data_IF_231023505167
#
_entry.id   IF_231023505167
#
_cell.length_a   1.000
_cell.length_b   1.000
_cell.length_c   1.000
_cell.angle_alpha   90.00
_cell.angle_beta   90.00
_cell.angle_gamma   90.00
#
_symmetry.space_group_name_H-M   'P 1'
#
loop_
_entity.id
_entity.type
_entity.pdbx_description
1 polymer ?
#
# COMPACT_ATOMS: atom_id res chain seq x y z
N UNK A 1 24.16 -34.19 28.04
CA UNK A 1 24.18 -32.93 29.68
C UNK A 1 23.62 -31.64 29.30
N UNK A 2 22.43 -32.05 30.24
CA UNK A 2 21.88 -29.93 29.61
C UNK A 2 21.98 -29.16 30.11
N UNK A 3 23.38 -28.81 29.56
CA UNK A 3 23.72 -27.14 30.12
C UNK A 3 22.77 -26.27 29.66
N UNK A 4 22.74 -25.66 31.08
CA UNK A 4 21.84 -25.00 31.77
C UNK A 4 21.94 -23.24 30.81
N UNK A 5 23.10 -22.97 30.96
CA UNK A 5 23.81 -21.71 30.77
C UNK A 5 25.08 -22.06 29.50
N UNK A 6 25.10 -21.22 28.49
CA UNK A 6 26.61 -21.47 28.17
C UNK A 6 26.83 -19.91 27.37
N UNK A 7 28.61 -19.49 27.27
CA UNK A 7 28.71 -18.61 27.21
C UNK A 7 28.85 -18.55 25.55
N UNK A 8 29.36 -19.77 24.97
CA UNK A 8 29.35 -20.27 23.75
C UNK A 8 28.77 -21.47 23.13
N UNK A 9 27.30 -21.57 22.71
CA UNK A 9 26.83 -22.74 22.47
C UNK A 9 27.45 -23.11 20.83
N UNK A 10 28.13 -24.53 20.34
CA UNK A 10 28.30 -25.01 19.45
C UNK A 10 27.61 -25.89 19.05
N UNK A 11 26.75 -26.34 18.32
CA UNK A 11 26.14 -27.82 17.86
C UNK A 11 25.38 -28.60 18.99
N UNK A 12 25.37 -28.16 20.11
CA UNK A 12 24.71 -28.70 20.94
C UNK A 12 22.95 -28.87 20.32
N UNK A 13 22.08 -30.07 20.77
CA UNK A 13 20.78 -30.50 20.81
C UNK A 13 20.05 -29.56 21.03
N UNK A 14 20.09 -28.90 22.79
CA UNK A 14 18.99 -28.29 23.68
C UNK A 14 20.61 -27.24 24.68
N UNK A 15 19.61 -26.53 24.82
CA UNK A 15 20.32 -25.49 25.33
C UNK A 15 19.24 -24.16 25.99
N UNK A 16 19.09 -24.17 27.53
CA UNK A 16 17.99 -22.66 27.72
C UNK A 16 18.70 -21.35 27.43
N UNK A 17 19.66 -21.04 28.36
CA UNK A 17 20.46 -19.66 27.76
C UNK A 17 21.94 -20.01 27.61
N UNK A 18 22.31 -18.88 26.08
CA UNK A 18 23.29 -19.04 25.70
C UNK A 18 23.78 -17.36 25.29
N UNK A 19 25.00 -16.94 25.20
CA UNK A 19 25.21 -15.37 24.76
C UNK A 19 25.67 -15.78 23.30
N UNK A 20 26.53 -16.70 22.96
CA UNK A 20 26.32 -16.81 21.27
C UNK A 20 26.28 -18.47 21.15
N UNK A 21 25.09 -18.79 20.21
CA UNK A 21 24.35 -19.89 19.98
C UNK A 21 24.74 -19.95 18.30
N UNK A 22 25.10 -21.20 17.78
CA UNK A 22 25.37 -21.20 16.16
C UNK A 22 25.33 -23.01 16.22
N UNK A 23 24.49 -23.24 15.30
CA UNK A 23 23.81 -24.59 14.46
C UNK A 23 23.43 -25.49 15.73
N UNK A 24 22.44 -24.49 16.90
CA UNK A 24 21.54 -25.39 17.52
C UNK A 24 20.78 -25.84 17.06
N UNK A 25 19.81 -27.29 17.44
CA UNK A 25 18.37 -27.82 16.71
C UNK A 25 17.59 -26.57 18.01
N UNK A 26 17.50 -26.78 19.25
CA UNK A 26 16.91 -25.98 20.21
C UNK A 26 17.31 -24.36 21.24
N UNK A 27 17.16 -23.78 21.17
CA UNK A 27 17.51 -22.85 21.99
C UNK A 27 16.14 -21.58 22.83
N UNK A 28 16.37 -21.71 24.30
CA UNK A 28 15.23 -20.28 23.95
C UNK A 28 15.61 -19.28 24.82
N UNK A 29 16.83 -18.71 24.77
CA UNK A 29 16.91 -17.51 24.92
C UNK A 29 18.98 -17.38 24.18
N UNK A 30 18.77 -16.49 23.36
CA UNK A 30 19.93 -16.15 22.61
C UNK A 30 20.43 -14.45 22.94
N UNK A 31 21.61 -14.28 23.27
CA UNK A 31 22.10 -12.69 22.97
C UNK A 31 22.03 -12.96 20.76
N UNK A 32 22.81 -13.77 20.63
CA UNK A 32 23.50 -13.80 19.03
C UNK A 32 23.18 -15.09 18.57
N UNK A 33 22.18 -15.28 17.85
CA UNK A 33 21.71 -16.55 17.38
C UNK A 33 22.32 -16.95 15.65
N UNK A 34 23.04 -17.65 15.71
CA UNK A 34 23.37 -17.92 13.92
C UNK A 34 23.42 -19.35 13.51
N UNK A 35 22.39 -19.92 12.68
CA UNK A 35 21.63 -20.86 11.64
C UNK A 35 21.18 -21.86 13.01
N UNK A 36 20.24 -21.21 14.05
CA UNK A 36 19.94 -22.64 15.41
C UNK A 36 18.64 -22.92 14.29
N UNK A 37 17.97 -23.92 14.66
CA UNK A 37 16.92 -24.12 13.91
C UNK A 37 15.73 -23.91 14.30
N UNK A 38 15.44 -24.24 15.75
CA UNK A 38 14.23 -23.02 16.71
C UNK A 38 14.96 -22.24 17.86
N UNK A 39 14.57 -21.20 18.08
CA UNK A 39 14.64 -20.73 19.33
C UNK A 39 13.52 -19.63 19.52
N UNK A 40 12.98 -19.56 21.29
CA UNK A 40 12.21 -18.87 21.24
C UNK A 40 12.35 -17.17 21.12
N UNK A 41 13.61 -16.79 22.02
CA UNK A 41 13.64 -15.24 22.10
C UNK A 41 15.93 -14.82 21.61
N UNK A 42 15.63 -14.11 20.52
CA UNK A 42 17.32 -13.61 20.68
C UNK A 42 17.48 -11.70 20.46
N UNK A 43 18.40 -11.69 21.07
CA UNK A 43 18.71 -10.50 20.40
C UNK A 43 18.91 -10.29 19.01
N UNK A 44 19.88 -11.01 18.36
CA UNK A 44 20.63 -10.92 17.04
C UNK A 44 20.12 -12.06 16.72
N UNK A 45 19.37 -12.59 15.40
CA UNK A 45 19.43 -13.60 14.84
C UNK A 45 19.46 -13.78 13.57
N UNK A 46 19.82 -14.83 13.01
CA UNK A 46 20.57 -15.00 11.58
C UNK A 46 20.23 -16.44 11.26
N UNK A 47 20.04 -16.36 9.83
CA UNK A 47 19.68 -17.86 9.24
C UNK A 47 18.97 -18.70 9.99
N UNK A 48 17.77 -18.56 10.78
CA UNK A 48 17.01 -19.74 11.47
C UNK A 48 16.01 -20.26 10.57
N UNK A 49 15.31 -21.38 11.32
CA UNK A 49 14.00 -22.37 10.39
C UNK A 49 13.01 -21.34 11.06
N UNK A 50 12.44 -21.09 12.66
CA UNK A 50 11.46 -20.75 13.40
C UNK A 50 12.26 -19.95 14.93
N UNK A 51 11.14 -18.28 14.91
CA UNK A 51 11.74 -17.65 15.64
C UNK A 51 10.55 -17.07 16.33
N UNK A 52 10.29 -16.87 17.49
CA UNK A 52 9.50 -16.30 18.11
C UNK A 52 9.13 -14.95 18.10
N UNK A 53 10.40 -14.50 18.84
CA UNK A 53 10.63 -12.99 19.52
C UNK A 53 12.24 -12.99 18.81
N UNK A 54 12.60 -11.93 17.84
CA UNK A 54 13.46 -11.16 17.94
C UNK A 54 13.85 -9.94 18.22
N UNK A 55 15.19 -9.25 17.98
CA UNK A 55 15.20 -7.72 18.01
C UNK A 55 15.30 -7.47 16.68
N UNK A 56 16.94 -8.28 16.36
CA UNK A 56 16.91 -8.17 14.85
C UNK A 56 17.19 -9.30 14.35
N UNK A 57 16.09 -9.48 13.09
CA UNK A 57 16.53 -10.97 12.70
C UNK A 57 16.02 -10.88 10.90
N UNK A 58 17.39 -11.94 10.18
CA UNK A 58 18.06 -11.98 9.38
C UNK A 58 17.87 -13.22 8.43
N UNK A 59 16.78 -13.18 7.23
CA UNK A 59 16.62 -14.25 6.96
C UNK A 59 15.58 -15.25 7.48
N UNK A 60 15.24 -15.53 8.44
CA UNK A 60 14.21 -16.55 8.94
C UNK A 60 13.46 -16.90 7.74
N UNK A 61 13.34 -18.19 8.33
CA UNK A 61 12.35 -18.98 7.52
C UNK A 61 10.42 -18.69 7.49
N UNK A 62 10.52 -18.64 8.91
CA UNK A 62 9.49 -18.26 9.77
C UNK A 62 9.60 -17.37 11.18
N UNK A 63 9.13 -16.42 11.19
CA UNK A 63 9.39 -15.51 12.62
C UNK A 63 8.04 -14.82 12.64
N UNK A 64 7.72 -14.62 14.01
CA UNK A 64 6.48 -14.55 14.73
C UNK A 64 6.15 -12.56 15.16
N UNK A 65 7.48 -12.15 15.70
CA UNK A 65 7.70 -10.98 15.86
C UNK A 65 8.85 -10.62 16.09
N UNK A 66 9.51 -8.90 15.56
CA UNK A 66 10.66 -8.45 15.39
C UNK A 66 10.41 -7.05 14.85
N UNK A 67 11.63 -6.39 15.67
CA UNK A 67 11.57 -4.68 15.45
C UNK A 67 12.40 -4.53 13.86
N UNK A 68 13.37 -5.36 13.43
CA UNK A 68 13.43 -5.31 12.54
C UNK A 68 13.87 -6.70 11.81
N UNK A 69 13.40 -6.66 10.64
CA UNK A 69 13.25 -8.13 10.23
C UNK A 69 14.12 -7.87 8.59
N UNK A 70 14.99 -8.57 8.07
CA UNK A 70 15.55 -8.37 6.64
C UNK A 70 15.17 -9.56 6.16
N UNK A 71 14.48 -10.12 4.71
CA UNK A 71 14.38 -11.01 4.19
C UNK A 71 13.17 -12.36 4.98
N UNK A 72 12.49 -12.20 6.01
CA UNK A 72 11.79 -13.64 5.94
C UNK A 72 11.08 -13.90 5.32
N UNK A 73 10.99 -15.31 5.04
CA UNK A 73 9.81 -15.93 4.04
C UNK A 73 8.09 -15.70 4.41
N UNK A 74 8.30 -16.04 6.15
CA UNK A 74 6.82 -15.95 6.45
C UNK A 74 6.70 -14.80 7.92
N UNK A 75 6.13 -13.81 8.31
CA UNK A 75 6.23 -12.96 9.24
C UNK A 75 5.15 -12.50 9.64
N UNK A 76 5.14 -12.60 10.89
CA UNK A 76 3.18 -11.97 11.23
C UNK A 76 3.70 -10.51 12.01
N UNK A 77 4.66 -9.85 12.54
CA UNK A 77 4.25 -8.69 13.36
C UNK A 77 6.04 -8.07 13.23
N UNK A 78 5.96 -6.99 12.55
CA UNK A 78 7.12 -6.05 12.62
C UNK A 78 7.21 -4.50 12.79
N UNK A 79 8.22 -4.01 13.45
CA UNK A 79 8.49 -2.68 13.29
C UNK A 79 9.08 -2.02 12.28
N UNK A 80 9.81 -2.65 11.66
CA UNK A 80 10.20 -2.86 10.14
C UNK A 80 10.76 -3.28 9.37
N UNK A 81 10.01 -4.35 8.48
CA UNK A 81 10.25 -5.15 7.81
C UNK A 81 10.48 -5.06 6.27
N UNK A 82 12.05 -5.43 5.88
CA UNK A 82 12.84 -5.17 4.36
C UNK A 82 12.62 -7.00 3.87
N UNK A 83 12.09 -6.63 2.31
CA UNK A 83 11.78 -7.48 1.38
C UNK A 83 11.49 -8.96 2.22
N UNK A 84 10.20 -8.78 3.01
CA UNK A 84 9.43 -10.03 3.28
C UNK A 84 9.10 -10.80 2.06
N UNK A 85 8.64 -12.23 2.08
CA UNK A 85 8.06 -12.65 0.95
C UNK A 85 6.47 -12.44 1.72
N UNK A 86 6.01 -13.05 2.73
CA UNK A 86 4.69 -13.04 3.73
C UNK A 86 4.86 -12.14 4.66
N UNK A 87 4.19 -10.86 4.55
CA UNK A 87 3.87 -9.77 5.96
C UNK A 87 2.48 -9.78 6.39
N UNK A 88 2.07 -10.29 7.58
CA UNK A 88 0.56 -9.51 7.64
C UNK A 88 1.05 -8.29 8.40
N UNK A 89 1.41 -7.71 9.83
CA UNK A 89 1.47 -6.49 9.93
C UNK A 89 2.80 -5.69 10.08
N UNK A 90 3.18 -4.32 9.77
CA UNK A 90 4.06 -3.73 10.34
C UNK A 90 3.89 -2.38 10.33
N UNK A 91 4.89 -1.55 11.08
CA UNK A 91 4.62 0.16 11.13
C UNK A 91 5.20 0.02 10.22
N UNK A 92 6.52 -0.09 9.69
CA UNK A 92 7.27 0.15 7.81
C UNK A 92 7.83 -1.27 7.40
N UNK A 93 7.13 -1.67 6.18
CA UNK A 93 7.69 -2.33 5.20
C UNK A 93 8.07 -1.92 3.73
N UNK A 94 9.01 -2.04 3.35
CA UNK A 94 9.59 -2.08 2.62
C UNK A 94 9.99 -3.34 1.35
N UNK A 95 9.33 -3.46 0.15
CA UNK A 95 9.59 -4.90 -1.06
C UNK A 95 8.78 -5.49 -0.62
N UNK A 96 7.92 -5.78 0.20
CA UNK A 96 7.01 -6.78 0.85
C UNK A 96 6.27 -7.82 -0.80
N UNK A 97 6.53 -9.12 -1.04
CA UNK A 97 5.69 -9.54 -2.48
C UNK A 97 3.88 -9.40 -1.76
N UNK A 98 4.00 -10.08 -0.54
CA UNK A 98 2.27 -10.21 0.07
C UNK A 98 2.21 -9.08 1.46
N UNK A 99 1.36 -8.28 1.31
CA UNK A 99 1.55 -7.50 3.04
C UNK A 99 -0.15 -7.36 2.78
N UNK A 100 -0.14 -7.64 4.50
CA UNK A 100 -2.18 -7.17 4.50
C UNK A 100 -1.94 -5.87 5.52
N UNK A 101 -1.87 -5.51 6.32
CA UNK A 101 -1.72 -4.12 7.26
C UNK A 101 -0.25 -3.55 7.46
N UNK A 102 0.22 -2.20 7.28
CA UNK A 102 0.80 -1.48 6.71
C UNK A 102 0.60 -0.11 7.51
N UNK A 103 1.30 0.88 8.45
CA UNK A 103 1.11 2.16 8.74
C UNK A 103 1.78 2.58 7.45
N UNK A 104 3.14 2.43 7.00
CA UNK A 104 4.03 3.00 5.77
C UNK A 104 4.36 1.73 5.42
N UNK A 105 3.90 1.44 3.88
CA UNK A 105 4.34 0.69 2.54
C UNK A 105 4.92 1.21 1.42
N UNK A 106 6.08 1.07 1.07
CA UNK A 106 6.72 1.37 -0.08
C UNK A 106 7.64 0.21 -0.72
N UNK A 107 6.53 0.19 -2.37
CA UNK A 107 7.11 -1.02 -3.22
C UNK A 107 6.35 -2.53 -2.82
N UNK A 108 5.16 -2.26 -2.40
CA UNK A 108 4.88 -3.53 -2.26
C UNK A 108 4.06 -4.45 -3.31
N UNK A 109 4.21 -5.58 -3.77
CA UNK A 109 3.48 -6.25 -5.28
C UNK A 109 1.86 -6.15 -4.34
N UNK A 110 1.58 -6.88 -3.76
CA UNK A 110 0.18 -7.24 -3.27
C UNK A 110 0.21 -5.95 -1.90
N UNK A 111 -1.17 -5.70 -2.00
CA UNK A 111 -0.99 -4.62 -0.12
C UNK A 111 -2.61 -4.82 0.26
N UNK A 112 -3.25 -5.07 1.21
CA UNK A 112 -4.72 -5.10 1.41
C UNK A 112 -5.02 -3.94 2.07
N UNK A 113 -3.94 -3.16 3.25
CA UNK A 113 -4.43 -1.82 3.64
C UNK A 113 -3.40 -1.36 4.55
N UNK A 114 -3.07 0.18 3.97
CA UNK A 114 -2.33 0.85 4.05
C UNK A 114 -2.80 2.15 4.42
N UNK A 115 -2.02 3.13 5.42
CA UNK A 115 -1.98 4.75 5.72
C UNK A 115 -1.75 4.81 5.11
N UNK A 116 -0.25 5.14 4.72
CA UNK A 116 0.72 5.37 3.51
C UNK A 116 1.16 4.56 2.52
N UNK A 117 0.68 4.50 1.31
CA UNK A 117 1.35 3.44 0.46
C UNK A 117 2.20 3.96 -0.99
N UNK A 118 3.20 3.85 -1.18
CA UNK A 118 4.02 4.28 -1.84
C UNK A 118 4.57 3.26 -3.03
N UNK A 119 4.30 3.45 -4.63
CA UNK A 119 4.65 2.32 -5.68
C UNK A 119 4.27 0.96 -5.92
N UNK A 120 3.22 0.64 -5.64
CA UNK A 120 2.68 -0.78 -5.88
C UNK A 120 1.95 -1.01 -6.61
N UNK A 121 1.71 -2.23 -6.94
CA UNK A 121 1.32 -2.80 -8.10
C UNK A 121 -0.45 -3.29 -8.01
N UNK A 122 -1.15 -3.56 -6.41
CA UNK A 122 -2.31 -3.95 -6.23
C UNK A 122 -2.44 -3.37 -4.82
N UNK A 123 -3.15 -1.87 -4.90
CA UNK A 123 -4.02 -2.24 -3.34
C UNK A 123 -5.27 -2.03 -3.25
N UNK A 124 -5.73 -2.45 -1.97
CA UNK A 124 -7.44 -2.46 -2.01
C UNK A 124 -7.66 -1.29 -1.43
N UNK A 125 -7.30 -0.95 -0.07
CA UNK A 125 -7.24 0.68 0.76
C UNK A 125 -6.58 1.00 1.09
N UNK A 126 -6.30 2.40 0.90
CA UNK A 126 -5.52 3.75 1.29
C UNK A 126 -6.11 4.21 1.98
N UNK A 127 -5.69 5.07 3.10
CA UNK A 127 -5.73 6.68 3.57
C UNK A 127 -5.30 7.40 2.79
N UNK A 128 -3.75 7.51 2.16
CA UNK A 128 -3.05 8.00 1.36
C UNK A 128 -2.55 7.53 0.65
N UNK A 129 -2.32 7.17 -1.03
CA UNK A 129 -1.61 6.19 -1.97
C UNK A 129 -1.24 6.96 -3.04
N UNK A 130 0.42 6.97 -3.37
CA UNK A 130 1.23 7.44 -4.76
C UNK A 130 1.33 6.77 -5.21
N UNK A 131 1.71 6.67 -6.61
CA UNK A 131 1.55 6.04 -8.02
C UNK A 131 1.29 4.35 -7.57
N UNK A 132 0.00 4.21 -7.11
CA UNK A 132 -0.68 2.51 -7.84
C UNK A 132 -0.49 2.68 -9.40
N UNK A 133 -0.37 0.92 -9.40
CA UNK A 133 -0.70 0.89 -10.76
C UNK A 133 -2.60 0.26 -10.74
N UNK A 134 -2.85 -0.55 -9.91
CA UNK A 134 -4.35 -0.78 -9.38
C UNK A 134 -4.92 -0.05 -7.61
N UNK A 135 -5.68 0.47 -7.64
CA UNK A 135 -5.83 0.69 -6.66
C UNK A 135 -7.74 1.30 -6.46
N UNK A 136 -8.16 0.55 -5.52
CA UNK A 136 -9.65 -0.33 -5.27
C UNK A 136 -10.15 1.25 -4.47
N UNK A 137 -10.00 1.86 -3.57
CA UNK A 137 -10.25 3.03 -2.29
C UNK A 137 -8.82 3.61 -1.84
N UNK A 138 -9.45 5.23 -2.00
CA UNK A 138 -8.82 5.55 -1.18
C UNK A 138 -9.25 6.91 -0.40
N UNK A 139 -8.89 7.77 0.67
CA UNK A 139 -9.43 8.64 0.95
C UNK A 139 -8.74 9.72 -0.56
N UNK A 140 -7.03 9.77 -0.08
CA UNK A 140 -6.33 10.48 -1.11
C UNK A 140 -5.30 9.89 -2.34
N UNK A 141 -5.54 9.52 -3.72
CA UNK A 141 -5.11 9.11 -4.73
C UNK A 141 -4.14 10.11 -5.35
N UNK A 142 -2.70 9.88 -5.77
CA UNK A 142 -1.88 10.91 -6.69
C UNK A 142 -1.40 9.80 -7.72
N UNK A 143 -1.66 10.26 -9.09
CA UNK A 143 -1.33 9.44 -10.20
C UNK A 143 -1.67 7.89 -10.30
N UNK A 144 -2.62 7.15 -9.86
CA UNK A 144 -3.34 6.16 -10.31
C UNK A 144 -2.98 5.75 -11.73
N UNK A 145 -2.69 4.20 -12.34
CA UNK A 145 -3.45 3.90 -13.47
C UNK A 145 -4.40 3.74 -13.79
N UNK A 146 -5.18 3.14 -12.42
CA UNK A 146 -6.44 2.52 -12.26
C UNK A 146 -6.89 3.01 -11.14
N UNK A 147 -7.88 3.57 -10.69
CA UNK A 147 -8.87 3.69 -9.60
C UNK A 147 -10.45 3.89 -9.53
N UNK A 148 -10.71 3.05 -8.70
CA UNK A 148 -12.20 2.74 -8.54
C UNK A 148 -12.69 3.56 -7.68
N UNK A 149 -12.37 4.30 -6.56
CA UNK A 149 -13.23 4.91 -5.92
C UNK A 149 -11.92 5.87 -4.97
N UNK A 150 -12.64 6.99 -4.71
CA UNK A 150 -11.60 8.03 -3.89
C UNK A 150 -12.38 9.42 -3.50
N UNK A 151 -11.95 9.85 -2.19
CA UNK A 151 -12.72 11.19 -2.02
C UNK A 151 -11.86 12.15 -2.60
N UNK A 152 -10.39 12.24 -2.79
CA UNK A 152 -9.99 12.62 -4.19
C UNK A 152 -8.84 12.32 -4.12
N UNK A 153 -8.79 12.31 -6.03
CA UNK A 153 -8.26 12.08 -7.17
C UNK A 153 -7.42 13.02 -7.67
N UNK A 154 -5.85 12.92 -8.18
CA UNK A 154 -5.42 13.80 -8.48
C UNK A 154 -4.41 12.79 -10.11
N UNK A 155 -5.04 13.31 -11.24
CA UNK A 155 -4.06 12.47 -11.80
C UNK A 155 -4.44 10.93 -12.58
N UNK A 156 -5.35 10.77 -12.25
CA UNK A 156 -5.92 9.18 -12.57
C UNK A 156 -5.52 8.81 -13.80
N UNK A 157 -5.48 7.75 -14.53
CA UNK A 157 -5.39 7.55 -15.72
C UNK A 157 -7.07 7.35 -16.02
N UNK A 158 -7.56 6.22 -15.47
CA UNK A 158 -8.74 5.85 -14.97
C UNK A 158 -9.34 6.07 -13.69
N UNK A 159 -10.58 6.30 -13.85
CA UNK A 159 -10.90 6.75 -12.57
C UNK A 159 -12.68 6.47 -12.83
N UNK A 160 -13.03 5.45 -11.73
CA UNK A 160 -14.77 5.10 -11.63
C UNK A 160 -15.31 6.27 -10.88
N UNK A 161 -15.17 6.36 -9.82
CA UNK A 161 -15.92 7.81 -9.07
C UNK A 161 -14.76 8.13 -8.23
N UNK A 162 -15.29 9.27 -7.78
CA UNK A 162 -14.83 10.58 -6.63
C UNK A 162 -15.52 11.32 -6.58
N UNK A 163 -15.57 11.96 -5.11
CA UNK A 163 -15.86 13.20 -4.42
C UNK A 163 -15.13 14.33 -5.51
N UNK A 164 -13.92 14.71 -5.11
CA UNK A 164 -13.25 15.58 -5.92
C UNK A 164 -12.07 14.89 -7.29
N UNK A 165 -11.87 15.19 -8.40
CA UNK A 165 -11.17 14.73 -9.24
C UNK A 165 -10.44 15.90 -9.75
N UNK A 166 -9.06 15.79 -9.98
CA UNK A 166 -8.31 16.69 -10.96
C UNK A 166 -7.33 16.21 -11.60
N UNK A 167 -7.78 16.58 -13.46
CA UNK A 167 -7.16 15.99 -14.33
C UNK A 167 -6.41 14.33 -14.23
N UNK A 168 -8.61 13.82 -14.37
CA UNK A 168 -8.47 12.49 -15.01
C UNK A 168 -8.16 12.32 -16.44
N UNK A 169 -7.86 11.51 -16.89
CA UNK A 169 -8.09 11.05 -18.49
C UNK A 169 -9.19 10.64 -18.61
N UNK A 170 -9.76 9.21 -18.04
CA UNK A 170 -11.24 9.08 -18.05
C UNK A 170 -11.67 8.68 -16.80
N UNK A 171 -12.73 9.28 -16.84
CA UNK A 171 -13.66 9.19 -15.49
C UNK A 171 -15.29 9.32 -15.70
N UNK A 172 -15.75 8.08 -15.18
CA UNK A 172 -17.37 7.82 -14.96
C UNK A 172 -17.83 9.13 -14.21
N UNK A 173 -18.02 8.95 -13.00
CA UNK A 173 -18.50 9.74 -12.20
C UNK A 173 -18.14 10.53 -11.21
N UNK A 174 -18.45 11.96 -11.01
CA UNK A 174 -18.06 13.20 -10.04
C UNK A 174 -19.02 13.41 -9.15
N UNK A 175 -18.79 14.11 -8.40
CA UNK A 175 -19.21 15.06 -7.51
C UNK A 175 -19.21 16.63 -8.12
N UNK A 176 -17.09 16.87 -8.00
CA UNK A 176 -16.40 18.02 -8.84
C UNK A 176 -15.28 17.09 -9.76
N UNK A 177 -15.26 17.74 -10.68
CA UNK A 177 -14.31 17.04 -11.79
C UNK A 177 -14.12 18.82 -12.56
N UNK A 178 -12.62 18.35 -12.26
CA UNK A 178 -11.84 19.63 -12.77
C UNK A 178 -10.46 19.43 -13.86
N UNK A 179 -10.61 19.85 -14.95
CA UNK A 179 -9.56 19.38 -16.31
C UNK A 179 -9.88 18.23 -16.66
N UNK A 180 -10.81 17.18 -16.86
CA UNK A 180 -11.03 15.80 -17.05
C UNK A 180 -11.14 16.13 -18.58
N UNK A 181 -10.09 14.76 -19.02
CA UNK A 181 -10.31 14.77 -20.58
C UNK A 181 -11.80 14.21 -21.34
N UNK A 182 -12.24 13.17 -20.62
CA UNK A 182 -13.69 12.25 -20.88
C UNK A 182 -14.12 12.10 -19.41
N UNK A 183 -15.08 12.70 -19.41
CA UNK A 183 -15.91 12.49 -18.39
C UNK A 183 -17.35 12.02 -18.64
N UNK A 184 -18.05 10.99 -18.07
CA UNK A 184 -19.43 10.75 -18.43
C UNK A 184 -20.14 11.58 -17.58
N UNK A 185 -20.59 11.44 -16.29
CA UNK A 185 -21.38 12.29 -15.29
C UNK A 185 -21.02 13.05 -14.51
N UNK A 186 -21.08 14.19 -13.91
CA UNK A 186 -21.11 15.37 -12.48
C UNK A 186 -22.02 15.90 -12.26
N UNK A 187 -21.70 16.33 -11.01
CA UNK A 187 -22.86 17.14 -10.15
C UNK A 187 -21.69 18.39 -10.86
N UNK A 188 -20.72 19.07 -11.05
CA UNK A 188 -20.41 20.46 -11.11
C UNK A 188 -18.64 19.55 -11.75
N UNK A 189 -18.83 20.23 -12.92
CA UNK A 189 -17.51 19.69 -14.24
C UNK A 189 -17.01 21.33 -14.81
N UNK A 190 -15.88 21.37 -14.72
CA UNK A 190 -14.95 22.63 -14.88
C UNK A 190 -13.66 22.42 -16.47
N UNK A 191 -13.68 22.87 -17.12
CA UNK A 191 -12.51 22.93 -18.25
C UNK A 191 -12.51 21.77 -19.00
N UNK A 192 -13.52 21.10 -19.29
CA UNK A 192 -13.06 19.65 -19.79
C UNK A 192 -13.16 19.12 -21.19
N UNK A 193 -12.41 18.07 -21.97
CA UNK A 193 -12.45 18.33 -23.89
C UNK A 193 -13.93 17.37 -23.37
N UNK A 194 -14.33 16.02 -23.40
CA UNK A 194 -15.74 15.62 -23.35
C UNK A 194 -16.47 15.56 -22.02
N UNK A 195 -17.80 15.96 -22.42
CA UNK A 195 -18.58 15.96 -21.17
C UNK A 195 -19.74 14.94 -21.68
N UNK A 196 -20.74 14.06 -21.18
CA UNK A 196 -21.83 13.42 -21.09
C UNK A 196 -22.43 13.79 -20.76
N UNK A 197 -22.95 14.03 -19.44
CA UNK A 197 -24.13 14.57 -18.66
C UNK A 197 -23.43 15.30 -17.49
N UNK A 198 -23.91 16.94 -17.38
CA UNK A 198 -23.50 17.25 -15.76
C UNK A 198 -24.72 18.23 -15.64
N UNK A 199 -24.73 18.60 -14.18
CA UNK A 199 -25.65 19.79 -13.60
C UNK A 199 -25.31 20.78 -13.96
N UNK A 200 -24.09 20.95 -13.53
CA UNK A 200 -23.11 22.87 -14.18
C UNK A 200 -21.48 22.17 -14.72
N UNK A 201 -21.92 23.11 -15.66
CA UNK A 201 -21.01 22.39 -16.70
C UNK A 201 -20.64 24.48 -17.14
N UNK A 202 -18.93 24.36 -16.92
CA UNK A 202 -18.04 25.69 -16.97
C UNK A 202 -17.05 25.29 -17.85
N UNK A 203 -16.97 26.09 -19.22
CA UNK A 203 -16.26 26.31 -20.09
C UNK A 203 -15.94 24.56 -20.80
N UNK A 204 -16.93 24.04 -21.03
CA UNK A 204 -16.65 22.48 -21.52
C UNK A 204 -16.50 22.97 -23.04
N UNK A 205 -15.72 21.76 -23.67
CA UNK A 205 -15.57 21.46 -25.33
C UNK A 205 -16.65 21.17 -26.07
N UNK A 206 -17.16 20.02 -25.33
CA UNK A 206 -17.81 19.00 -26.09
C UNK A 206 -18.65 18.25 -25.36
N UNK A 207 -19.43 19.46 -24.18
CA UNK A 207 -20.99 18.52 -23.41
C UNK A 207 -22.06 18.17 -24.80
N UNK A 208 -22.53 17.05 -23.53
CA UNK A 208 -23.61 16.55 -24.78
C UNK A 208 -24.87 16.79 -24.08
N UNK A 209 -24.98 16.86 -22.88
CA UNK A 209 -26.56 17.40 -21.90
C UNK A 209 -26.20 18.41 -20.65
N UNK A 210 -26.57 19.26 -20.49
CA UNK A 210 -26.10 19.70 -19.14
C UNK A 210 -27.36 20.12 -18.70
N UNK A 211 -27.64 21.08 -17.52
CA UNK A 211 -28.47 21.36 -16.96
C UNK A 211 -28.10 23.11 -16.84
N UNK A 212 -27.05 23.18 -16.62
CA UNK A 212 -25.91 24.61 -16.48
C UNK A 212 -25.09 24.53 -17.55
N UNK A 213 -25.17 24.87 -18.29
CA UNK A 213 -23.73 25.64 -19.08
C UNK A 213 -22.82 27.03 -19.73
N UNK A 214 -22.12 27.17 -19.09
CA UNK A 214 -21.50 28.29 -18.92
C UNK A 214 -20.31 28.15 -19.59
N UNK A 215 -20.13 29.05 -21.00
CA UNK A 215 -19.22 29.25 -22.36
C UNK A 215 -18.67 27.90 -22.65
N UNK A 216 -20.11 27.22 -23.19
CA UNK A 216 -19.70 25.94 -24.03
C UNK A 216 -18.57 26.37 -25.44
N UNK A 217 -18.00 25.58 -26.03
CA UNK A 217 -17.46 25.54 -27.63
C UNK A 217 -18.27 25.28 -28.24
N UNK A 218 -18.93 23.67 -27.93
CA UNK A 218 -19.72 23.00 -28.53
C UNK A 218 -20.96 22.62 -27.54
N UNK A 219 -22.46 22.55 -27.87
CA UNK A 219 -23.60 22.34 -26.69
C UNK A 219 -24.39 21.31 -27.91
N UNK A 220 -25.01 20.14 -27.45
CA UNK A 220 -26.17 19.36 -27.85
C UNK A 220 -27.52 20.01 -26.83
N UNK A 221 -27.44 19.98 -25.86
CA UNK A 221 -28.18 20.50 -25.37
C UNK A 221 -28.43 20.82 -24.05
N UNK A 222 -29.11 22.30 -23.36
CA UNK A 222 -29.39 22.47 -22.04
C UNK A 222 -30.20 22.92 -21.90
N UNK A 223 -30.74 22.73 -20.51
CA UNK A 223 -31.61 23.53 -19.90
C UNK A 223 -31.30 25.30 -19.64
N UNK A 224 -30.20 25.48 -19.61
CA UNK A 224 -29.68 26.87 -19.20
C UNK A 224 -28.24 26.62 -19.79
N UNK A 225 -27.72 27.64 -21.23
CA UNK A 225 -26.72 28.12 -21.78
C UNK A 225 -26.52 29.66 -21.64
N UNK A 226 -25.45 29.99 -21.07
CA UNK A 226 -24.88 31.33 -21.39
C UNK A 226 -23.15 30.83 -22.25
N UNK A 227 -23.38 31.38 -23.72
CA UNK A 227 -21.97 31.14 -24.72
C UNK A 227 -21.28 32.80 -24.60
N UNK A 228 -19.90 32.41 -24.84
CA UNK A 228 -19.30 33.43 -25.00
C UNK A 228 -19.83 34.56 -26.10
N UNK A 229 -20.02 36.14 -26.11
CA UNK A 229 -20.06 36.90 -26.90
C UNK A 229 -18.93 36.45 -28.26
#
# INVERSE_FOLDING_TARGET
>A
MNRITAQNAHKPMYFITAQNAHKLMNLIIAQNAHKPTYFITAQNAHKHMYVITAQNAHKPMNLITAQNAHKPMYFITAQNAHKPMNLITAHNACKPMYLITAQNAHKPTYFITAQNAHKHMNLITAQNAHKPMFLITAQNAHKPMYLITAQNAHKPMYLSTAQNAHKPTYFITAQNAHKPMNLITAQNAHKHMYLITAHNAHKPMYPITAQNADKPMYLITAQHAHKPM
#
